data_IF_677874689260
#
_entry.id   IF_677874689260
#
_cell.length_a   1.000
_cell.length_b   1.000
_cell.length_c   1.000
_cell.angle_alpha   90.00
_cell.angle_beta   90.00
_cell.angle_gamma   90.00
#
_symmetry.space_group_name_H-M   'P 1'
#
loop_
_entity.id
_entity.type
_entity.pdbx_description
1 polymer ?
#
# COMPACT_ATOMS: atom_id res chain seq x y z
N UNK A 1 4.76 -49.91 27.91
CA UNK A 1 4.33 -48.75 28.01
C UNK A 1 4.73 -48.71 26.17
N UNK A 2 4.22 -48.01 25.45
CA UNK A 2 4.51 -47.96 24.36
C UNK A 2 4.05 -46.09 24.01
N UNK A 3 4.92 -45.30 23.73
CA UNK A 3 4.73 -43.89 23.67
C UNK A 3 3.27 -43.50 22.44
N UNK A 4 2.78 -42.50 22.60
CA UNK A 4 1.42 -42.64 21.20
C UNK A 4 2.45 -41.97 20.20
N UNK A 5 2.11 -42.71 19.22
CA UNK A 5 3.33 -42.77 17.88
C UNK A 5 2.69 -41.55 16.72
N UNK A 6 3.50 -40.43 16.56
CA UNK A 6 2.97 -39.84 15.47
C UNK A 6 2.17 -40.77 14.10
N UNK A 7 1.25 -39.95 13.86
CA UNK A 7 0.71 -40.06 12.71
C UNK A 7 0.96 -39.51 11.77
N UNK A 8 1.61 -40.21 10.33
CA UNK A 8 2.18 -39.73 9.62
C UNK A 8 1.14 -38.50 9.60
N UNK A 9 1.71 -37.13 9.13
CA UNK A 9 1.54 -36.05 9.03
C UNK A 9 1.15 -35.96 7.28
N UNK A 10 0.34 -35.67 6.70
CA UNK A 10 -0.24 -35.34 5.53
C UNK A 10 1.03 -34.32 4.97
N UNK A 11 1.49 -34.92 3.61
CA UNK A 11 2.32 -33.97 2.95
C UNK A 11 1.35 -32.49 2.79
N UNK A 12 2.16 -31.22 2.10
CA UNK A 12 1.10 -30.11 1.66
C UNK A 12 0.86 -30.22 0.23
N UNK A 13 1.67 -31.13 -0.70
CA UNK A 13 0.45 -31.43 -1.77
C UNK A 13 -0.47 -32.55 -1.93
N UNK A 14 -0.53 -33.60 -0.70
CA UNK A 14 -1.32 -34.58 -0.12
C UNK A 14 -2.57 -33.75 0.37
N UNK A 15 -2.21 -33.09 1.14
CA UNK A 15 -3.95 -32.42 1.75
C UNK A 15 -4.05 -30.87 1.05
N UNK A 16 -3.29 -30.77 -0.02
CA UNK A 16 -4.32 -29.92 -1.19
C UNK A 16 -5.28 -30.55 -2.29
N UNK A 17 -4.59 -31.73 -2.29
CA UNK A 17 -5.37 -32.73 -3.22
C UNK A 17 -6.68 -33.25 -2.03
N UNK A 18 -6.51 -33.35 -1.31
CA UNK A 18 -8.06 -33.85 -0.33
C UNK A 18 -8.91 -32.83 -0.26
N UNK A 19 -8.56 -31.27 0.29
CA UNK A 19 -9.23 -30.44 -0.08
C UNK A 19 -9.80 -30.29 -1.48
N UNK A 20 -9.11 -30.43 -2.68
CA UNK A 20 -9.45 -30.27 -4.15
C UNK A 20 -10.87 -31.17 -4.61
N UNK A 21 -10.59 -32.47 -3.63
CA UNK A 21 -11.24 -33.98 -3.86
C UNK A 21 -12.62 -33.41 -2.92
N UNK A 22 -12.40 -32.64 -1.85
CA UNK A 22 -13.58 -32.76 -1.03
C UNK A 22 -14.08 -31.35 -2.04
N UNK A 23 -14.12 -30.45 -2.26
CA UNK A 23 -14.70 -29.02 -3.08
C UNK A 23 -15.57 -29.64 -4.16
N UNK A 24 -14.51 -30.47 -4.80
CA UNK A 24 -15.71 -31.20 -6.05
C UNK A 24 -16.46 -32.72 -5.82
N UNK A 25 -16.65 -32.89 -4.19
CA UNK A 25 -17.37 -33.53 -3.83
C UNK A 25 -17.50 -35.19 -4.15
N UNK A 26 -16.20 -35.23 -4.32
CA UNK A 26 -15.59 -36.70 -4.42
C UNK A 26 -14.81 -37.29 -3.15
N UNK A 27 -14.88 -36.62 -2.22
CA UNK A 27 -13.98 -37.19 -0.60
C UNK A 27 -14.79 -37.91 -0.34
N UNK A 28 -14.54 -38.83 0.04
CA UNK A 28 -14.57 -40.05 0.96
C UNK A 28 -15.02 -39.70 2.66
N UNK A 29 -15.74 -40.09 3.72
CA UNK A 29 -16.01 -39.87 4.75
C UNK A 29 -14.73 -39.66 5.53
N UNK A 30 -13.81 -41.15 5.19
CA UNK A 30 -12.68 -40.95 5.80
C UNK A 30 -11.67 -39.31 5.62
N UNK A 31 -11.76 -39.44 4.12
CA UNK A 31 -10.82 -37.66 3.71
C UNK A 31 -11.33 -36.92 4.20
N UNK A 32 -12.68 -37.00 4.39
CA UNK A 32 -13.23 -35.53 5.17
C UNK A 32 -12.99 -35.61 6.60
N UNK A 33 -12.96 -36.80 7.09
CA UNK A 33 -12.27 -36.66 8.99
C UNK A 33 -10.77 -36.45 9.06
N UNK A 34 -9.63 -36.57 8.20
CA UNK A 34 -8.34 -36.09 8.35
C UNK A 34 -8.58 -34.78 7.83
N UNK A 35 -9.26 -33.86 6.96
CA UNK A 35 -9.52 -32.56 7.20
C UNK A 35 -9.64 -31.67 8.28
N UNK A 36 -11.00 -32.53 8.56
CA UNK A 36 -11.28 -31.88 9.55
C UNK A 36 -10.83 -32.16 11.34
N UNK A 37 -9.29 -32.65 11.12
CA UNK A 37 -8.18 -32.57 12.60
C UNK A 37 -7.64 -31.32 11.93
N UNK A 38 -7.77 -30.48 10.97
CA UNK A 38 -7.03 -29.58 10.61
C UNK A 38 -7.63 -28.27 9.96
N UNK A 39 -8.87 -27.93 10.61
CA UNK A 39 -9.74 -27.18 10.25
C UNK A 39 -9.09 -25.64 9.93
N UNK A 40 -7.96 -24.85 10.60
CA UNK A 40 -7.50 -24.03 10.05
C UNK A 40 -7.06 -23.81 8.96
N UNK A 41 -6.10 -25.12 8.55
CA UNK A 41 -5.62 -25.34 7.51
C UNK A 41 -6.17 -25.89 6.21
N UNK A 42 -7.12 -26.47 6.02
CA UNK A 42 -8.50 -26.78 5.33
C UNK A 42 -9.21 -25.19 4.89
N UNK A 43 -9.20 -24.10 6.10
CA UNK A 43 -10.21 -23.09 5.54
C UNK A 43 -8.97 -21.73 4.51
N UNK A 44 -7.69 -21.77 4.78
CA UNK A 44 -6.54 -21.63 4.39
C UNK A 44 -6.65 -22.29 2.80
N UNK A 45 -6.51 -22.99 2.53
CA UNK A 45 -6.00 -23.59 1.24
C UNK A 45 -7.67 -23.71 0.38
N UNK A 46 -8.96 -23.49 1.00
CA UNK A 46 -10.17 -23.18 0.06
C UNK A 46 -10.28 -22.21 -0.05
N UNK A 47 -9.77 -21.23 0.21
CA UNK A 47 -9.64 -19.60 0.57
C UNK A 47 -8.55 -19.13 -0.38
N UNK A 48 -7.35 -19.96 -0.74
CA UNK A 48 -6.20 -19.76 -1.67
C UNK A 48 -6.77 -20.35 -2.95
N UNK A 49 -7.42 -21.64 -3.04
CA UNK A 49 -7.56 -21.86 -4.75
C UNK A 49 -9.03 -21.63 -5.03
N UNK A 50 -9.98 -20.76 -3.61
CA UNK A 50 -10.88 -19.60 -4.36
C UNK A 50 -10.13 -18.10 -5.00
N UNK A 51 -9.20 -18.00 -4.46
CA UNK A 51 -8.91 -16.67 -5.16
C UNK A 51 -7.72 -17.04 -6.33
N UNK A 52 -6.85 -17.77 -6.48
CA UNK A 52 -6.55 -18.62 -7.43
C UNK A 52 -7.01 -18.85 -8.66
N UNK A 53 -8.04 -19.27 -8.47
CA UNK A 53 -9.26 -19.30 -9.97
C UNK A 53 -10.05 -17.78 -9.88
N UNK A 54 -10.13 -17.22 -9.40
CA UNK A 54 -10.68 -15.73 -9.67
C UNK A 54 -9.79 -14.94 -10.36
N UNK A 55 -8.17 -14.95 -9.96
CA UNK A 55 -7.23 -14.33 -10.37
C UNK A 55 -6.94 -14.94 -11.72
N UNK A 56 -7.62 -16.04 -12.11
CA UNK A 56 -7.19 -16.82 -13.53
C UNK A 56 -8.16 -16.38 -14.55
N UNK A 57 -9.61 -16.01 -13.72
CA UNK A 57 -10.65 -15.50 -14.85
C UNK A 57 -10.35 -14.54 -14.94
N UNK A 58 -9.57 -13.06 -13.93
CA UNK A 58 -9.25 -12.00 -14.23
C UNK A 58 -8.18 -11.97 -15.39
N UNK A 59 -7.28 -12.91 -15.54
CA UNK A 59 -6.11 -12.89 -16.32
C UNK A 59 -6.98 -13.04 -18.00
N UNK A 60 -7.86 -14.21 -17.78
CA UNK A 60 -8.27 -14.63 -18.54
C UNK A 60 -9.47 -13.72 -19.92
N UNK A 61 -10.41 -13.20 -19.06
CA UNK A 61 -10.52 -11.43 -19.63
C UNK A 61 -9.72 -10.35 -20.08
N UNK A 62 -8.82 -10.43 -19.64
CA UNK A 62 -7.90 -9.32 -20.53
C UNK A 62 -7.14 -9.77 -21.41
N UNK A 63 -6.91 -11.06 -21.41
CA UNK A 63 -6.49 -11.24 -22.74
C UNK A 63 -7.32 -12.04 -24.08
N UNK A 64 -6.85 -11.18 -25.50
CA UNK A 64 -7.87 -11.85 -26.47
C UNK A 64 -7.20 -13.71 -26.60
N UNK A 65 -8.06 -14.81 -25.98
CA UNK A 65 -7.61 -15.82 -26.60
C UNK A 65 -9.02 -16.35 -27.46
N UNK A 66 -8.42 -17.56 -28.11
CA UNK A 66 -9.11 -18.49 -29.38
C UNK A 66 -10.28 -18.90 -28.67
N UNK A 67 -10.60 -19.52 -27.60
CA UNK A 67 -11.26 -20.24 -26.68
C UNK A 67 -11.69 -19.54 -25.30
N UNK A 68 -12.14 -18.44 -24.99
CA UNK A 68 -11.99 -17.60 -24.17
C UNK A 68 -13.17 -17.76 -23.63
N UNK A 69 -14.20 -17.95 -24.06
CA UNK A 69 -15.85 -18.15 -23.60
C UNK A 69 -15.99 -19.56 -22.87
N UNK A 70 -15.07 -20.68 -23.29
CA UNK A 70 -15.15 -22.19 -22.98
C UNK A 70 -14.41 -22.04 -21.65
N UNK A 71 -13.18 -21.26 -21.02
CA UNK A 71 -12.53 -21.33 -20.44
C UNK A 71 -12.81 -20.28 -19.27
N UNK A 72 -13.51 -19.76 -19.67
CA UNK A 72 -14.21 -18.55 -18.33
C UNK A 72 -15.59 -19.51 -17.78
N UNK A 73 -15.93 -20.26 -18.80
CA UNK A 73 -17.12 -21.13 -18.16
C UNK A 73 -16.76 -22.11 -17.40
N UNK A 74 -15.65 -22.98 -17.64
CA UNK A 74 -14.72 -24.21 -16.88
C UNK A 74 -14.37 -23.36 -15.66
N UNK A 75 -13.84 -22.05 -15.18
CA UNK A 75 -13.39 -21.61 -14.11
C UNK A 75 -14.53 -20.73 -13.58
N UNK A 76 -15.65 -20.65 -13.82
CA UNK A 76 -16.58 -19.70 -13.22
C UNK A 76 -17.39 -21.51 -12.39
N UNK A 77 -17.20 -22.76 -13.67
CA UNK A 77 -17.93 -23.84 -12.63
C UNK A 77 -16.91 -24.12 -11.62
N UNK A 78 -15.52 -24.19 -12.00
CA UNK A 78 -14.39 -24.14 -10.58
C UNK A 78 -14.96 -23.44 -9.60
N UNK A 79 -14.85 -22.32 -9.79
CA UNK A 79 -15.26 -21.20 -8.75
C UNK A 79 -16.50 -21.58 -7.77
N UNK A 80 -17.59 -21.61 -8.25
CA UNK A 80 -18.79 -21.98 -7.80
C UNK A 80 -18.91 -23.39 -6.83
N UNK A 81 -18.11 -24.22 -7.56
CA UNK A 81 -17.62 -25.72 -6.64
C UNK A 81 -17.06 -25.38 -5.25
N UNK A 82 -16.27 -24.92 -5.37
CA UNK A 82 -14.73 -24.00 -4.03
C UNK A 82 -15.97 -23.55 -3.23
N UNK A 83 -16.74 -21.77 -3.39
CA UNK A 83 -17.96 -21.07 -2.82
C UNK A 83 -18.33 -22.38 -2.55
N UNK A 84 -19.08 -23.41 -2.41
CA UNK A 84 -20.12 -24.19 -2.15
C UNK A 84 -19.49 -25.42 -1.16
N UNK A 85 -18.27 -25.84 -0.98
CA UNK A 85 -17.14 -26.30 -0.62
C UNK A 85 -16.71 -25.11 0.63
N UNK A 86 -16.46 -23.58 0.74
CA UNK A 86 -16.71 -22.90 1.91
C UNK A 86 -18.18 -22.92 2.30
N UNK A 87 -18.32 -23.06 1.96
CA UNK A 87 -19.95 -22.93 2.17
C UNK A 87 -20.71 -24.05 3.37
N UNK A 88 -20.48 -25.38 2.42
CA UNK A 88 -20.67 -26.20 3.78
C UNK A 88 -19.50 -26.26 4.94
N UNK A 89 -18.42 -25.94 4.82
CA UNK A 89 -17.34 -25.90 5.99
C UNK A 89 -17.81 -25.09 7.03
N UNK A 90 -18.12 -23.68 6.53
CA UNK A 90 -18.00 -22.52 7.69
C UNK A 90 -19.48 -22.02 7.98
N UNK A 91 -20.29 -22.44 6.91
CA UNK A 91 -21.80 -21.94 7.48
C UNK A 91 -22.22 -20.28 6.70
N UNK A 92 -20.94 -20.10 5.81
CA UNK A 92 -20.95 -18.46 5.62
C UNK A 92 -20.75 -18.05 3.86
N UNK A 93 -21.73 -17.78 3.47
CA UNK A 93 -21.45 -17.76 1.67
C UNK A 93 -20.48 -16.91 1.74
N UNK A 94 -19.84 -16.98 0.83
CA UNK A 94 -18.57 -16.03 -0.30
C UNK A 94 -19.79 -15.14 -1.18
N UNK A 95 -19.87 -13.94 -1.48
CA UNK A 95 -20.34 -13.05 -2.68
C UNK A 95 -19.48 -13.50 -3.69
N UNK A 96 -19.54 -14.09 -4.46
CA UNK A 96 -18.82 -14.24 -5.89
C UNK A 96 -19.39 -13.37 -6.72
N UNK A 97 -19.77 -12.14 -6.55
CA UNK A 97 -20.44 -10.75 -6.89
C UNK A 97 -19.76 -10.71 -7.89
N UNK A 98 -19.82 -11.68 -8.90
CA UNK A 98 -19.24 -11.18 -10.91
C UNK A 98 -20.67 -10.94 -11.24
N UNK A 99 -20.62 -9.60 -11.74
CA UNK A 99 -21.08 -8.93 -12.71
C UNK A 99 -21.09 -9.74 -13.85
N UNK A 100 -22.40 -10.88 -14.03
CA UNK A 100 -22.38 -11.05 -15.31
C UNK A 100 -22.25 -10.24 -16.55
N UNK A 101 -21.53 -10.14 -17.20
CA UNK A 101 -21.64 -9.22 -18.44
C UNK A 101 -22.97 -9.06 -18.83
N UNK A 102 -23.63 -8.42 -18.07
CA UNK A 102 -24.91 -8.04 -19.13
C UNK A 102 -24.37 -6.95 -19.77
N UNK A 103 -24.99 -7.55 -21.21
CA UNK A 103 -24.87 -6.58 -22.09
C UNK A 103 -24.93 -4.68 -21.37
N UNK A 104 -24.39 -3.93 -21.53
CA UNK A 104 -25.02 -2.45 -20.59
C UNK A 104 -25.15 -1.83 -21.90
N UNK A 105 -26.59 -2.25 -22.47
CA UNK A 105 -27.11 -1.38 -22.38
C UNK A 105 -26.76 -0.26 -21.17
N UNK A 106 -26.38 0.43 -21.99
CA UNK A 106 -26.16 2.14 -21.46
C UNK A 106 -27.53 2.27 -20.99
N UNK A 107 -28.05 2.20 -19.64
CA UNK A 107 -28.86 2.80 -19.20
C UNK A 107 -27.80 3.74 -18.86
N UNK A 108 -28.22 5.35 -19.51
CA UNK A 108 -28.09 6.56 -19.15
C UNK A 108 -28.37 7.00 -17.35
N UNK A 109 -27.67 6.98 -16.74
CA UNK A 109 -28.05 6.47 -14.86
C UNK A 109 -29.07 8.03 -14.90
N UNK A 110 -30.41 7.43 -14.66
CA UNK A 110 -31.59 8.31 -14.63
C UNK A 110 -31.42 9.15 -13.26
N UNK A 111 -31.14 10.12 -14.20
CA UNK A 111 -30.61 11.84 -12.81
C UNK A 111 -31.53 12.10 -11.68
N UNK A 112 -32.48 11.06 -11.36
CA UNK A 112 -33.35 11.54 -10.39
C UNK A 112 -33.81 10.56 -8.96
N UNK A 113 -32.67 9.93 -9.20
CA UNK A 113 -32.64 9.21 -7.60
C UNK A 113 -31.34 10.41 -6.51
N UNK A 114 -32.04 11.11 -5.51
CA UNK A 114 -31.55 11.87 -4.32
C UNK A 114 -30.92 10.38 -3.71
N UNK A 115 -29.57 10.48 -3.59
CA UNK A 115 -28.34 9.90 -2.81
C UNK A 115 -29.16 10.49 -0.87
N UNK A 116 -28.43 9.33 0.08
CA UNK A 116 -28.72 9.50 1.24
C UNK A 116 -27.20 10.70 1.64
N UNK A 117 -27.49 11.70 2.82
CA UNK A 117 -26.44 12.59 2.74
C UNK A 117 -25.44 11.81 4.47
N UNK A 118 -24.26 11.17 3.92
CA UNK A 118 -22.98 10.32 4.29
C UNK A 118 -22.17 11.68 4.79
N UNK A 119 -21.69 11.60 5.96
CA UNK A 119 -20.15 11.87 6.31
C UNK A 119 -18.98 10.94 5.63
N UNK A 120 -18.67 11.96 4.85
CA UNK A 120 -17.22 11.87 3.87
C UNK A 120 -16.00 12.54 4.81
N UNK A 121 -14.68 11.21 4.29
CA UNK A 121 -13.65 12.12 4.78
C UNK A 121 -12.77 12.27 3.59
N UNK A 122 -11.78 13.10 3.51
CA UNK A 122 -11.01 13.77 2.87
C UNK A 122 -9.50 13.81 3.38
N UNK A 123 -8.59 13.99 2.97
CA UNK A 123 -7.19 14.23 3.13
C UNK A 123 -6.62 15.21 2.68
N UNK A 124 -5.88 16.01 3.90
CA UNK A 124 -4.76 17.20 3.51
C UNK A 124 -3.69 16.70 4.20
N UNK A 125 -2.36 16.90 3.59
CA UNK A 125 -1.21 16.06 4.54
C UNK A 125 -0.81 16.59 5.64
N UNK A 126 -1.19 15.36 6.30
CA UNK A 126 -1.12 15.62 8.29
C UNK A 126 -2.34 15.70 8.58
N UNK A 127 -3.87 15.99 7.99
CA UNK A 127 -5.02 16.32 8.66
C UNK A 127 -6.13 15.01 7.74
N UNK A 128 -7.11 14.94 8.61
CA UNK A 128 -8.18 14.09 8.09
C UNK A 128 -9.25 15.27 8.07
N UNK A 129 -9.70 15.26 6.72
CA UNK A 129 -11.15 16.73 6.62
C UNK A 129 -12.38 15.61 6.26
N UNK A 130 -13.49 15.91 7.30
CA UNK A 130 -14.65 15.42 7.62
C UNK A 130 -15.64 16.74 6.66
N UNK A 131 -16.95 16.14 6.14
CA UNK A 131 -17.67 16.88 5.34
C UNK A 131 -18.66 16.15 5.18
N UNK A 132 -19.83 16.46 4.54
CA UNK A 132 -21.22 15.34 4.87
C UNK A 132 -22.01 16.08 3.82
N UNK A 133 -22.75 14.72 2.54
CA UNK A 133 -23.16 15.52 1.65
C UNK A 133 -23.76 14.35 0.98
N UNK A 134 -24.86 14.33 0.19
CA UNK A 134 -25.48 13.33 -0.59
C UNK A 134 -25.85 13.92 -1.96
N UNK A 135 -26.20 12.95 -3.18
CA UNK A 135 -26.18 13.51 -4.49
C UNK A 135 -27.88 14.18 -4.60
N UNK A 136 -27.69 15.52 -4.94
CA UNK A 136 -29.17 16.05 -4.27
C UNK A 136 -29.41 16.65 -3.83
N UNK A 137 -28.75 16.58 -2.37
CA UNK A 137 -29.01 16.74 -0.75
C UNK A 137 -28.70 18.25 -0.71
N UNK A 138 -29.01 18.97 0.69
CA UNK A 138 -28.73 19.55 1.10
C UNK A 138 -27.61 19.00 2.07
N UNK A 139 -26.34 19.49 1.82
CA UNK A 139 -25.13 19.46 2.87
C UNK A 139 -25.75 19.61 4.64
N UNK A 140 -24.79 19.05 5.47
CA UNK A 140 -25.52 19.23 7.01
C UNK A 140 -24.34 20.47 7.13
N UNK A 141 -24.77 21.27 8.07
CA UNK A 141 -24.31 22.34 8.72
C UNK A 141 -23.22 22.24 9.49
N UNK A 142 -21.83 23.27 10.27
CA UNK A 142 -21.15 22.69 10.80
C UNK A 142 -21.25 21.41 12.35
N UNK A 143 -22.71 22.51 13.04
CA UNK A 143 -23.20 21.87 14.02
C UNK A 143 -23.79 20.31 14.07
N UNK A 144 -24.27 19.98 13.09
CA UNK A 144 -25.04 18.76 12.26
C UNK A 144 -23.99 18.07 11.98
N UNK A 145 -22.88 18.05 11.21
CA UNK A 145 -21.17 17.08 10.51
C UNK A 145 -21.13 17.08 12.59
N UNK A 146 -20.90 17.61 13.36
CA UNK A 146 -20.04 17.47 14.35
C UNK A 146 -20.79 16.42 15.00
N UNK A 147 -22.12 16.71 15.10
CA UNK A 147 -23.22 15.10 15.93
C UNK A 147 -22.67 14.39 15.32
N UNK A 148 -22.84 14.17 13.77
CA UNK A 148 -22.77 13.27 13.31
C UNK A 148 -21.75 12.28 13.16
N UNK A 149 -20.33 12.89 13.76
CA UNK A 149 -19.13 12.52 13.45
C UNK A 149 -19.20 11.83 15.19
N UNK A 150 -19.55 12.36 16.25
CA UNK A 150 -19.63 11.92 17.76
C UNK A 150 -20.32 10.58 17.29
N UNK A 151 -22.08 10.35 16.63
CA UNK A 151 -22.54 9.10 16.53
C UNK A 151 -21.77 8.33 16.12
N UNK A 152 -20.52 8.66 14.86
CA UNK A 152 -19.65 7.94 14.13
C UNK A 152 -18.49 6.84 15.35
N UNK A 153 -18.60 7.84 16.43
CA UNK A 153 -17.66 7.58 17.43
C UNK A 153 -16.00 7.88 17.01
N UNK A 154 -16.29 9.19 16.14
CA UNK A 154 -15.38 10.24 15.84
C UNK A 154 -14.75 10.79 17.54
N UNK A 155 -12.76 11.35 17.45
CA UNK A 155 -12.81 12.52 18.54
C UNK A 155 -13.85 13.39 18.87
N UNK A 156 -14.57 13.73 20.17
CA UNK A 156 -15.01 14.70 20.42
C UNK A 156 -14.58 16.41 20.10
N UNK A 157 -13.14 15.85 20.49
CA UNK A 157 -12.60 17.33 20.47
C UNK A 157 -11.25 17.51 19.47
N UNK A 158 -10.91 18.16 18.82
CA UNK A 158 -9.62 18.44 18.23
C UNK A 158 -9.92 19.03 16.67
N UNK A 159 -11.39 18.70 16.10
CA UNK A 159 -11.56 19.62 15.22
C UNK A 159 -11.92 20.81 14.95
N UNK A 160 -11.29 21.37 14.53
CA UNK A 160 -11.16 23.06 13.73
C UNK A 160 -11.98 23.39 12.42
N UNK A 161 -12.63 24.32 12.12
CA UNK A 161 -12.98 24.65 11.48
C UNK A 161 -12.52 24.88 9.70
N UNK A 162 -12.93 24.56 9.19
CA UNK A 162 -12.20 24.77 7.64
C UNK A 162 -12.94 24.58 6.53
N UNK A 163 -12.77 25.63 5.42
CA UNK A 163 -13.45 26.23 4.03
C UNK A 163 -14.16 25.50 3.87
N UNK A 164 -15.51 25.89 2.95
CA UNK A 164 -16.32 24.10 2.49
C UNK A 164 -15.25 23.71 1.48
N UNK A 165 -15.85 22.31 1.10
CA UNK A 165 -14.93 21.74 0.25
C UNK A 165 -16.46 21.59 -0.71
N UNK A 166 -16.06 21.46 -1.84
CA UNK A 166 -16.84 21.46 -3.11
C UNK A 166 -16.83 20.16 -4.12
N UNK A 167 -17.57 19.15 -3.80
CA UNK A 167 -17.88 17.78 -4.61
C UNK A 167 -18.46 18.40 -5.83
N UNK A 168 -17.83 17.19 -6.33
CA UNK A 168 -18.46 17.32 -8.05
C UNK A 168 -19.52 17.29 -8.10
N UNK A 169 -20.34 18.26 -8.54
CA UNK A 169 -21.72 18.09 -9.13
C UNK A 169 -22.86 18.56 -7.96
N UNK A 170 -22.16 18.92 -7.02
CA UNK A 170 -22.79 19.44 -5.34
C UNK A 170 -22.45 20.61 -4.62
N UNK A 171 -23.71 21.06 -3.90
CA UNK A 171 -23.39 22.25 -3.14
C UNK A 171 -22.26 22.30 -2.22
N UNK A 172 -22.04 23.55 -2.34
CA UNK A 172 -20.31 23.46 -1.33
C UNK A 172 -21.01 22.88 0.29
N UNK A 173 -20.41 22.13 0.58
CA UNK A 173 -20.35 21.21 2.10
C UNK A 173 -19.63 22.10 3.15
N UNK A 174 -20.31 22.40 4.29
CA UNK A 174 -19.40 22.99 5.49
C UNK A 174 -18.15 21.33 5.72
N UNK A 175 -16.70 22.42 6.38
CA UNK A 175 -15.92 21.23 6.86
C UNK A 175 -15.05 21.49 8.04
N UNK A 176 -14.88 20.25 8.77
CA UNK A 176 -13.91 20.62 10.05
C UNK A 176 -12.87 19.25 9.58
N UNK A 177 -11.72 19.91 9.80
CA UNK A 177 -10.14 19.19 9.83
C UNK A 177 -9.62 18.68 11.50
N UNK A 178 -8.85 17.49 11.44
CA UNK A 178 -8.45 17.12 12.65
C UNK A 178 -6.72 16.65 12.26
N UNK A 179 -5.72 16.77 12.99
CA UNK A 179 -4.84 16.27 13.05
C UNK A 179 -4.92 15.13 12.68
N UNK A 180 -4.27 14.12 12.45
CA UNK A 180 -4.11 12.87 11.96
C UNK A 180 -3.59 12.56 13.34
N UNK A 181 -2.89 12.50 13.97
CA UNK A 181 -2.36 12.29 15.33
C UNK A 181 -3.55 11.94 16.39
N UNK A 182 -4.91 12.73 16.33
CA UNK A 182 -5.67 12.78 17.00
C UNK A 182 -7.05 11.78 16.65
N UNK A 183 -7.15 11.65 15.56
CA UNK A 183 -7.96 10.92 14.56
C UNK A 183 -7.89 9.58 14.33
N UNK A 184 -6.07 9.31 14.46
CA UNK A 184 -5.52 7.93 14.27
C UNK A 184 -6.12 6.74 14.86
N UNK A 185 -6.80 6.86 16.10
CA UNK A 185 -7.06 5.50 16.76
C UNK A 185 -8.71 5.46 16.28
N UNK A 186 -9.61 6.15 16.00
CA UNK A 186 -10.68 5.96 15.18
C UNK A 186 -10.52 5.88 13.92
N UNK A 187 -9.72 5.84 13.12
CA UNK A 187 -9.53 5.84 12.13
C UNK A 187 -9.58 4.16 11.98
N UNK A 188 -8.19 3.66 12.78
CA UNK A 188 -7.79 1.70 12.96
C UNK A 188 -9.12 1.40 13.16
N UNK A 189 -10.05 1.49 13.94
CA UNK A 189 -11.34 1.51 14.88
C UNK A 189 -12.46 1.03 13.45
N UNK A 190 -12.49 1.90 12.66
CA UNK A 190 -13.38 1.83 11.20
C UNK A 190 -12.57 0.91 10.47
N UNK A 191 -11.32 0.87 10.08
CA UNK A 191 -10.32 0.03 9.47
C UNK A 191 -10.64 -1.75 9.64
N UNK A 192 -10.79 -1.48 10.82
CA UNK A 192 -11.16 -3.04 11.61
C UNK A 192 -12.17 -3.73 11.78
N UNK A 193 -13.05 -3.16 11.22
CA UNK A 193 -14.91 -3.26 10.53
C UNK A 193 -15.21 -3.50 12.19
N UNK A 194 -15.55 -2.49 13.09
CA UNK A 194 -16.48 -1.91 13.60
C UNK A 194 -17.17 -1.44 12.77
N UNK A 195 -18.20 -1.51 12.34
CA UNK A 195 -19.46 -1.56 12.14
C UNK A 195 -20.42 -1.85 10.76
N UNK A 196 -21.25 -2.88 10.88
CA UNK A 196 -22.12 -3.02 9.96
C UNK A 196 -22.72 -2.16 9.29
N UNK A 197 -22.51 -1.47 8.02
CA UNK A 197 -23.04 -0.61 7.17
C UNK A 197 -23.67 0.62 7.42
N UNK A 198 -22.97 1.19 8.32
CA UNK A 198 -23.23 2.83 8.08
C UNK A 198 -22.04 3.90 8.16
N UNK A 199 -20.34 3.60 7.90
CA UNK A 199 -19.68 4.25 7.29
C UNK A 199 -19.41 4.55 6.07
N UNK A 200 -19.02 5.83 5.70
CA UNK A 200 -18.89 5.99 3.73
C UNK A 200 -17.95 5.97 3.02
N UNK A 201 -17.77 4.93 2.11
CA UNK A 201 -16.09 4.18 1.62
C UNK A 201 -15.33 4.86 1.75
N UNK A 202 -15.48 6.27 1.73
CA UNK A 202 -14.28 7.32 2.04
C UNK A 202 -13.41 7.05 3.80
N UNK A 203 -14.29 6.91 4.30
CA UNK A 203 -14.01 6.71 5.82
C UNK A 203 -13.20 4.82 5.97
N UNK A 204 -13.82 4.36 5.42
CA UNK A 204 -13.21 2.46 5.65
C UNK A 204 -12.31 2.73 4.55
N UNK A 205 -12.15 3.45 3.30
CA UNK A 205 -10.85 3.59 2.57
C UNK A 205 -9.75 3.92 3.47
N UNK A 206 -9.57 5.08 4.49
CA UNK A 206 -9.01 5.76 4.80
C UNK A 206 -8.21 5.12 5.83
N UNK A 207 -9.24 4.71 7.01
CA UNK A 207 -9.67 3.36 8.35
C UNK A 207 -8.02 1.81 7.35
N UNK A 208 -8.41 1.64 6.09
CA UNK A 208 -7.30 0.59 5.44
C UNK A 208 -6.28 1.39 5.33
N UNK A 209 -5.82 2.48 4.46
CA UNK A 209 -4.81 2.85 4.76
C UNK A 209 -4.15 3.24 5.99
N UNK A 210 -4.78 3.20 7.50
CA UNK A 210 -4.57 3.71 8.22
C UNK A 210 -3.80 2.39 9.03
N UNK A 211 -4.85 1.10 8.81
CA UNK A 211 -3.85 -0.41 9.39
C UNK A 211 -3.11 -0.42 8.80
N UNK A 212 -2.51 -0.14 7.43
CA UNK A 212 -1.55 -0.59 6.62
C UNK A 212 -0.34 0.79 7.24
N UNK A 213 -0.28 1.55 7.56
CA UNK A 213 0.37 2.49 7.97
C UNK A 213 1.05 2.33 9.35
N UNK A 214 -0.03 1.44 10.35
CA UNK A 214 0.10 1.23 11.54
C UNK A 214 1.20 -0.29 11.35
N UNK A 215 0.79 -1.13 10.29
CA UNK A 215 1.67 -2.30 9.82
C UNK A 215 2.98 -1.85 9.72
N UNK A 216 3.42 -0.87 8.79
CA UNK A 216 4.72 -0.47 8.49
C UNK A 216 5.26 -0.13 9.80
N UNK A 217 4.85 0.64 10.39
CA UNK A 217 5.53 1.26 11.56
C UNK A 217 5.81 0.28 12.63
N UNK A 218 5.10 -0.98 12.82
CA UNK A 218 5.48 -1.82 13.77
C UNK A 218 6.07 -2.57 13.49
N UNK A 219 6.32 -2.55 11.97
CA UNK A 219 7.55 -3.62 11.17
C UNK A 219 9.12 -3.18 11.29
N UNK A 220 9.08 -1.50 11.71
CA UNK A 220 10.00 -0.45 11.81
C UNK A 220 10.42 0.22 10.03
N UNK A 221 9.19 -0.33 9.34
CA UNK A 221 9.20 0.23 8.26
C UNK A 221 8.92 1.88 8.19
N UNK A 222 9.83 2.49 8.42
CA UNK A 222 10.32 4.12 7.77
C UNK A 222 11.47 4.93 8.05
N UNK A 223 11.66 5.76 7.68
CA UNK A 223 12.97 6.57 7.98
C UNK A 223 12.57 8.00 8.28
N UNK A 224 13.50 8.64 9.36
CA UNK A 224 13.10 10.23 9.22
C UNK A 224 14.25 10.85 8.44
N UNK A 225 13.08 11.78 7.95
CA UNK A 225 14.30 12.30 6.48
C UNK A 225 14.09 14.15 7.36
N UNK A 226 14.79 14.94 6.89
CA UNK A 226 15.46 15.98 7.75
C UNK A 226 14.60 16.71 6.09
N UNK A 227 13.49 17.78 6.80
CA UNK A 227 13.05 18.70 5.46
C UNK A 227 12.90 19.95 5.90
N UNK A 228 13.25 20.78 4.75
CA UNK A 228 13.57 22.23 4.77
C UNK A 228 12.36 22.70 5.32
N UNK A 229 11.28 23.43 6.11
CA UNK A 229 9.80 24.10 5.80
C UNK A 229 9.93 25.37 4.78
N UNK A 230 8.84 25.24 4.08
CA UNK A 230 8.62 26.65 3.49
C UNK A 230 8.60 27.47 4.36
N UNK A 231 8.94 28.56 4.35
CA UNK A 231 8.99 30.13 5.27
C UNK A 231 7.91 30.67 4.84
N UNK A 232 6.64 30.88 5.85
CA UNK A 232 5.47 31.37 4.99
C UNK A 232 5.83 33.06 4.74
N UNK A 233 5.16 34.13 4.33
CA UNK A 233 5.10 35.53 4.07
C UNK A 233 5.76 36.44 5.57
N UNK A 234 5.01 35.90 6.53
CA UNK A 234 5.06 36.52 7.73
C UNK A 234 6.52 35.95 8.36
N UNK A 235 7.31 35.23 8.14
CA UNK A 235 8.84 34.98 8.32
C UNK A 235 9.65 35.83 7.71
N UNK A 236 9.66 36.60 6.44
CA UNK A 236 10.24 36.98 5.56
C UNK A 236 11.57 38.00 6.24
N UNK A 237 11.50 38.09 7.49
CA UNK A 237 12.50 39.31 8.22
C UNK A 237 13.70 38.77 9.26
N UNK A 238 13.35 37.13 8.98
CA UNK A 238 14.80 36.07 9.80
C UNK A 238 15.45 36.23 8.84
N UNK A 239 16.79 36.50 9.31
CA UNK A 239 17.80 36.51 8.42
C UNK A 239 18.51 35.93 7.34
N UNK A 240 18.72 36.69 6.28
CA UNK A 240 19.30 35.60 4.96
C UNK A 240 19.36 34.61 4.51
N UNK A 241 19.95 34.36 5.99
CA UNK A 241 20.92 32.79 5.38
C UNK A 241 20.70 31.47 6.29
N UNK A 242 19.44 31.45 7.46
CA UNK A 242 18.89 30.57 7.94
C UNK A 242 18.20 29.61 7.58
N UNK A 243 17.65 28.82 7.78
CA UNK A 243 16.10 27.62 7.44
C UNK A 243 15.46 27.39 8.44
N UNK A 244 14.58 27.25 8.18
CA UNK A 244 13.50 26.19 9.61
C UNK A 244 14.24 24.54 8.50
N UNK A 245 14.00 23.82 9.87
CA UNK A 245 13.92 22.61 9.18
C UNK A 245 13.15 21.39 10.56
N UNK A 246 12.69 20.42 9.78
CA UNK A 246 12.13 19.58 11.04
C UNK A 246 11.85 17.80 10.61
N UNK A 247 12.55 17.47 11.23
CA UNK A 247 12.46 15.31 11.04
C UNK A 247 10.86 15.39 10.65
N UNK A 248 10.68 14.60 9.05
CA UNK A 248 9.62 13.87 9.13
C UNK A 248 9.61 12.44 8.87
N UNK A 249 9.30 11.39 9.73
CA UNK A 249 8.85 10.20 9.05
C UNK A 249 8.21 9.93 7.64
N UNK A 250 9.04 9.05 7.02
CA UNK A 250 8.37 8.62 5.81
C UNK A 250 8.55 7.19 5.47
N UNK A 251 6.93 6.59 5.34
CA UNK A 251 7.41 5.22 5.08
C UNK A 251 8.44 4.26 3.95
N UNK A 252 8.92 3.40 4.34
CA UNK A 252 9.94 2.32 3.26
C UNK A 252 9.16 0.94 2.98
N UNK A 253 9.79 0.24 2.04
CA UNK A 253 9.22 -0.88 1.60
C UNK A 253 8.20 -1.20 1.01
N UNK A 254 7.19 0.04 0.59
CA UNK A 254 6.04 0.09 0.13
C UNK A 254 5.45 -0.96 -0.62
N UNK A 255 4.71 -2.30 -0.60
CA UNK A 255 4.35 -2.80 -1.58
C UNK A 255 3.76 -1.88 -2.70
N UNK A 256 4.26 -2.44 -4.00
CA UNK A 256 3.34 -1.34 -5.17
C UNK A 256 2.41 -2.11 -5.64
N UNK A 257 1.73 -3.39 -5.36
CA UNK A 257 0.30 -3.80 -5.72
C UNK A 257 -0.35 -3.42 -4.55
N UNK A 258 -0.08 -3.33 -3.56
CA UNK A 258 -0.83 -3.09 -2.58
C UNK A 258 -1.13 -1.30 -2.82
N UNK A 259 -0.24 -0.82 -2.92
CA UNK A 259 -0.52 0.65 -3.04
C UNK A 259 -1.03 1.10 -4.52
N UNK A 260 -0.92 0.13 -5.58
CA UNK A 260 -1.77 0.32 -6.71
C UNK A 260 -3.47 0.18 -6.15
N UNK A 261 -3.90 -0.89 -6.03
CA UNK A 261 -5.02 -1.28 -5.33
C UNK A 261 -5.95 -0.37 -4.51
N UNK A 262 -4.70 -0.17 -3.85
CA UNK A 262 -5.13 1.57 -2.98
C UNK A 262 -5.79 2.27 -3.79
N UNK A 263 -4.87 3.32 -4.31
CA UNK A 263 -4.93 4.60 -5.33
C UNK A 263 -6.53 3.77 -6.32
N UNK A 264 -6.54 2.68 -6.63
CA UNK A 264 -7.72 2.35 -7.92
C UNK A 264 -8.87 2.38 -7.29
N UNK A 265 -8.89 2.14 -5.98
CA UNK A 265 -10.41 1.71 -5.09
C UNK A 265 -10.65 3.01 -4.65
N UNK A 266 -9.58 3.76 -4.78
CA UNK A 266 -9.86 5.36 -3.63
C UNK A 266 -10.99 6.28 -3.99
N UNK A 267 -12.02 6.33 -3.68
CA UNK A 267 -13.41 6.94 -3.20
C UNK A 267 -13.26 8.46 -3.58
N UNK A 268 -13.83 9.16 -4.85
CA UNK A 268 -13.73 10.60 -5.26
C UNK A 268 -14.02 11.32 -3.73
N UNK A 269 -14.16 11.09 -2.98
CA UNK A 269 -14.43 12.05 -2.02
C UNK A 269 -13.05 12.08 -1.33
N UNK A 270 -12.38 11.28 -1.06
CA UNK A 270 -10.79 11.34 -0.31
C UNK A 270 -10.30 12.63 -1.38
N UNK A 271 -10.21 12.74 -2.41
CA UNK A 271 -9.55 13.61 -3.46
C UNK A 271 -10.21 14.93 -3.88
N UNK A 272 -11.31 15.06 -3.33
CA UNK A 272 -12.01 16.28 -3.48
C UNK A 272 -11.34 17.69 -2.58
N UNK A 273 -10.54 17.67 -2.04
CA UNK A 273 -9.73 19.16 -1.52
C UNK A 273 -8.94 19.31 -2.58
N UNK A 274 -8.20 18.43 -3.58
CA UNK A 274 -7.35 18.18 -4.72
C UNK A 274 -7.44 17.79 -5.40
N UNK A 275 -8.55 17.82 -6.95
CA UNK A 275 -8.32 16.59 -6.73
C UNK A 275 -7.92 16.48 -8.41
N UNK A 276 -7.10 17.05 -8.81
CA UNK A 276 -5.54 17.27 -9.70
C UNK A 276 -4.35 16.47 -9.15
N UNK A 277 -4.45 15.72 -7.56
CA UNK A 277 -3.74 15.39 -7.56
C UNK A 277 -3.43 13.47 -7.90
N UNK A 278 -1.77 12.98 -8.00
CA UNK A 278 -2.29 11.81 -8.48
C UNK A 278 -2.84 10.85 -7.64
N UNK A 279 -3.55 9.81 -7.67
CA UNK A 279 -4.15 9.07 -6.83
C UNK A 279 -3.01 8.02 -5.87
N UNK A 280 -2.09 7.86 -6.49
CA UNK A 280 -0.97 7.21 -6.18
C UNK A 280 -0.05 7.91 -4.81
N UNK A 281 0.23 9.14 -5.23
CA UNK A 281 0.73 10.05 -4.32
C UNK A 281 0.09 10.18 -3.61
N UNK A 282 -1.74 10.55 -3.62
CA UNK A 282 -2.52 10.59 -2.11
C UNK A 282 -2.17 9.58 -1.68
N UNK A 283 -2.01 8.17 -1.89
CA UNK A 283 -2.07 7.26 -0.68
C UNK A 283 -0.48 6.93 0.32
N UNK A 284 0.29 7.42 -0.74
CA UNK A 284 1.66 7.62 0.02
C UNK A 284 1.55 8.95 0.98
N UNK A 285 0.71 10.03 0.42
CA UNK A 285 0.81 11.22 1.34
C UNK A 285 0.34 10.90 3.00
N UNK A 286 -0.94 10.31 2.50
CA UNK A 286 -2.04 9.71 3.56
C UNK A 286 -0.46 8.63 4.65
N UNK A 287 -0.02 7.58 3.46
CA UNK A 287 0.68 6.97 4.66
C UNK A 287 1.93 7.55 5.43
N UNK A 288 2.45 8.55 4.81
CA UNK A 288 3.18 9.24 5.18
C UNK A 288 2.97 9.98 6.63
N UNK A 289 1.70 10.91 6.23
CA UNK A 289 1.05 11.60 7.41
C UNK A 289 0.82 10.62 8.88
N UNK A 290 0.05 9.48 8.27
CA UNK A 290 0.23 8.50 9.80
C UNK A 290 1.26 8.17 10.21
N UNK A 291 2.61 6.88 9.15
CA UNK A 291 3.63 6.99 10.27
C UNK A 291 4.33 8.57 10.96
N UNK A 292 4.02 9.57 10.16
CA UNK A 292 4.95 10.52 11.03
C UNK A 292 4.26 11.02 12.24
N UNK A 293 3.17 10.81 12.64
CA UNK A 293 2.18 11.13 13.86
C UNK A 293 2.47 10.08 14.58
N UNK A 294 2.89 8.43 14.10
CA UNK A 294 3.12 7.36 14.95
C UNK A 294 4.83 7.19 15.50
N UNK A 295 5.23 7.76 14.70
CA UNK A 295 6.95 7.88 15.10
C UNK A 295 6.68 9.42 15.68
N UNK A 296 6.23 10.30 15.53
CA UNK A 296 6.68 11.43 16.42
C UNK A 296 6.34 11.45 17.73
N UNK A 297 4.83 10.69 17.72
CA UNK A 297 4.45 10.60 19.77
C UNK A 297 5.15 9.47 19.89
N UNK A 298 6.17 8.14 19.51
CA UNK A 298 6.75 7.42 20.00
C UNK A 298 8.22 8.36 20.42
N UNK A 299 8.74 9.51 19.87
CA UNK A 299 9.80 9.59 19.67
C UNK A 299 9.46 11.12 20.75
N UNK A 300 8.43 11.12 20.88
CA UNK A 300 8.32 12.72 22.35
C UNK A 300 8.20 11.58 23.52
N UNK A 301 7.68 10.30 23.54
CA UNK A 301 8.19 9.55 24.79
C UNK A 301 9.68 9.50 25.29
N UNK A 302 10.35 9.56 24.18
CA UNK A 302 12.06 9.53 24.70
C UNK A 302 12.44 10.21 25.31
N UNK A 303 13.07 9.94 26.34
CA UNK A 303 14.34 11.57 27.01
C UNK A 303 15.24 11.09 25.83
N UNK A 304 15.48 12.11 25.47
CA UNK A 304 16.65 13.11 24.42
C UNK A 304 17.35 14.07 24.88
N UNK A 305 18.75 14.56 25.29
CA UNK A 305 19.20 15.63 25.60
C UNK A 305 18.61 16.52 24.64
N UNK A 306 18.88 18.19 25.27
CA UNK A 306 18.59 19.42 25.02
C UNK A 306 19.14 19.38 23.66
N UNK A 307 18.66 20.22 22.29
CA UNK A 307 19.75 20.28 21.19
C UNK A 307 20.31 21.43 21.79
N UNK A 308 21.61 21.46 20.86
CA UNK A 308 22.37 23.01 21.04
C UNK A 308 21.24 24.25 20.69
N UNK A 309 21.49 25.28 21.35
CA UNK A 309 20.67 26.27 21.34
C UNK A 309 21.08 27.24 20.60
N UNK A 310 22.10 27.62 19.73
CA UNK A 310 22.71 27.74 17.92
C UNK A 310 23.19 26.55 17.47
N UNK A 311 22.52 26.43 16.01
CA UNK A 311 23.24 26.01 15.27
C UNK A 311 24.54 26.70 14.35
N UNK A 312 25.63 26.16 14.73
CA UNK A 312 26.84 26.50 13.89
C UNK A 312 27.18 26.16 13.20
N UNK A 313 27.62 24.85 13.02
CA UNK A 313 28.22 24.00 12.53
C UNK A 313 27.77 22.73 11.94
N UNK A 314 28.07 21.75 11.38
CA UNK A 314 27.33 20.37 10.97
C UNK A 314 27.28 19.68 11.82
N UNK A 315 27.56 19.49 12.93
CA UNK A 315 27.90 18.57 13.85
C UNK A 315 26.82 19.20 14.74
N UNK A 316 26.05 20.40 15.03
CA UNK A 316 25.43 21.28 15.84
C UNK A 316 23.77 20.67 14.96
N UNK A 317 23.61 20.69 13.83
CA UNK A 317 22.87 20.09 12.78
C UNK A 317 22.46 18.85 13.19
N UNK A 318 23.00 18.16 13.02
CA UNK A 318 23.16 16.16 13.60
C UNK A 318 22.79 16.22 14.95
N UNK A 319 23.23 17.41 16.17
CA UNK A 319 22.61 16.80 17.29
C UNK A 319 21.28 17.27 17.18
N UNK A 320 21.02 18.49 16.47
CA UNK A 320 19.40 18.71 16.60
C UNK A 320 18.19 17.84 16.02
N UNK A 321 18.72 17.06 14.65
CA UNK A 321 18.36 16.25 13.64
C UNK A 321 18.05 15.08 15.47
N UNK A 322 18.68 14.48 15.38
CA UNK A 322 18.57 13.11 16.67
C UNK A 322 17.99 13.62 17.91
N UNK A 323 17.91 15.04 18.49
CA UNK A 323 17.03 15.48 19.66
C UNK A 323 16.02 15.65 19.21
N UNK A 324 15.54 16.07 18.20
CA UNK A 324 14.30 16.37 17.49
C UNK A 324 14.03 15.49 16.82
N UNK A 325 13.91 14.18 16.71
CA UNK A 325 13.08 13.06 16.01
C UNK A 325 11.52 13.40 15.94
N UNK A 326 11.14 13.57 17.12
CA UNK A 326 9.68 14.36 17.27
C UNK A 326 8.98 15.20 15.90
N UNK A 327 9.91 15.49 15.29
CA UNK A 327 9.96 17.04 14.08
C UNK A 327 9.40 18.13 14.37
N UNK A 328 10.18 18.73 15.85
CA UNK A 328 9.62 20.05 16.76
C UNK A 328 10.76 20.58 15.49
N UNK A 329 10.66 21.91 14.61
CA UNK A 329 11.36 22.34 14.24
C UNK A 329 12.65 23.18 14.76
N UNK A 330 14.11 23.46 14.06
CA UNK A 330 14.91 24.02 14.43
C UNK A 330 15.55 24.75 13.08
N UNK A 331 16.08 25.99 13.68
CA UNK A 331 16.87 27.22 12.66
C UNK A 331 17.99 26.41 12.71
N UNK A 332 18.34 26.08 11.15
CA UNK A 332 19.97 26.61 11.08
C UNK A 332 20.80 26.97 9.61
N UNK A 333 22.07 27.24 9.83
CA UNK A 333 21.97 28.30 8.41
C UNK A 333 21.86 27.26 7.04
N UNK A 334 20.98 27.89 6.36
CA UNK A 334 20.93 27.34 4.99
C UNK A 334 21.58 26.18 4.10
N UNK A 335 22.75 26.69 4.17
CA UNK A 335 24.06 25.84 3.70
C UNK A 335 23.83 24.48 4.49
N UNK A 336 24.06 24.68 5.49
CA UNK A 336 24.68 23.24 5.87
C UNK A 336 23.24 22.17 6.81
N UNK A 337 21.83 23.03 6.92
CA UNK A 337 20.57 22.22 6.77
C UNK A 337 20.74 21.52 5.07
N UNK A 338 20.66 22.22 4.47
CA UNK A 338 20.37 21.71 2.91
C UNK A 338 21.48 20.60 2.63
N UNK A 339 22.80 20.56 2.70
CA UNK A 339 23.66 19.40 3.00
C UNK A 339 23.16 18.52 3.84
N UNK A 340 22.82 18.15 4.84
CA UNK A 340 22.61 17.52 5.75
C UNK A 340 21.18 16.83 4.88
N UNK A 341 20.21 17.65 4.23
CA UNK A 341 18.87 17.11 3.75
C UNK A 341 19.40 16.18 2.52
N UNK A 342 20.16 16.64 1.79
CA UNK A 342 20.60 16.12 0.80
C UNK A 342 21.68 14.25 1.07
N UNK A 343 22.30 14.69 1.96
CA UNK A 343 22.75 13.19 2.58
C UNK A 343 21.78 12.22 3.07
N UNK A 344 21.08 12.58 4.03
CA UNK A 344 19.78 12.16 4.32
C UNK A 344 18.90 11.21 3.21
N UNK A 345 18.56 11.99 2.45
CA UNK A 345 17.96 11.95 1.43
C UNK A 345 18.70 10.46 0.59
N UNK A 346 19.89 11.03 -0.31
CA UNK A 346 20.58 9.96 -0.46
C UNK A 346 20.75 8.55 0.29
N UNK A 347 21.11 8.70 1.52
CA UNK A 347 21.15 7.49 2.17
C UNK A 347 19.87 6.86 2.64
N UNK A 348 18.84 7.22 2.51
CA UNK A 348 17.29 6.61 2.28
C UNK A 348 16.63 6.30 1.42
N UNK A 349 17.28 7.03 -0.02
CA UNK A 349 16.71 6.40 -1.46
C UNK A 349 16.42 5.27 -1.44
N UNK A 350 17.45 4.38 -1.47
CA UNK A 350 17.24 2.98 -1.27
C UNK A 350 16.40 1.94 -0.81
N UNK A 351 16.07 2.80 0.32
CA UNK A 351 14.16 1.81 0.86
C UNK A 351 12.94 2.65 0.70
N UNK A 352 12.77 4.61 -0.06
CA UNK A 352 11.61 5.12 -0.08
C UNK A 352 11.76 5.25 -1.75
N UNK A 353 12.99 4.98 -2.52
CA UNK A 353 12.74 5.04 -3.94
C UNK A 353 11.61 4.39 -4.38
N UNK A 354 11.16 4.12 -5.94
CA UNK A 354 10.76 3.59 -6.74
C UNK A 354 11.54 2.34 -6.71
N UNK A 355 10.94 1.15 -6.82
CA UNK A 355 11.97 0.29 -6.97
C UNK A 355 11.66 -0.42 -8.84
N UNK A 356 12.38 -0.54 -9.57
CA UNK A 356 12.35 -0.96 -10.83
C UNK A 356 12.56 -3.27 -10.23
N UNK A 357 11.60 -3.90 -10.92
CA UNK A 357 11.55 -5.83 -10.05
C UNK A 357 12.76 -5.66 -11.33
N UNK A 358 14.05 -6.42 -10.88
CA UNK A 358 14.98 -6.97 -11.60
C UNK A 358 14.62 -8.59 -11.88
N UNK A 359 14.34 -9.59 -12.48
CA UNK A 359 14.34 -10.95 -12.24
C UNK A 359 15.85 -11.66 -13.20
N UNK A 360 16.45 -12.30 -11.92
CA UNK A 360 17.79 -13.11 -12.04
C UNK A 360 17.27 -14.27 -12.60
N UNK A 361 17.39 -14.33 -13.94
CA UNK A 361 17.76 -15.83 -14.30
C UNK A 361 18.62 -17.01 -15.23
N UNK A 362 18.61 -17.83 -14.47
CA UNK A 362 19.35 -18.56 -14.45
C UNK A 362 19.15 -19.91 -15.70
N UNK A 363 19.61 -20.08 -16.99
CA UNK A 363 19.42 -21.09 -18.08
C UNK A 363 20.53 -22.29 -17.72
N UNK A 364 19.65 -23.97 -17.86
CA UNK A 364 20.12 -24.75 -18.16
C UNK A 364 21.21 -24.81 -18.95
N UNK A 365 22.59 -25.73 -18.57
CA UNK A 365 23.96 -25.39 -18.90
C UNK A 365 23.29 -25.93 -20.23
N UNK A 366 25.08 -25.25 -21.24
CA UNK A 366 24.94 -25.59 -22.96
C UNK A 366 25.51 -26.48 -23.13
N UNK A 367 25.07 -27.11 -24.24
CA UNK A 367 26.39 -28.05 -24.66
C UNK A 367 27.84 -27.93 -24.23
N UNK A 368 28.13 -27.05 -23.80
CA UNK A 368 29.64 -26.63 -23.41
C UNK A 368 29.81 -27.32 -21.69
N UNK A 369 28.60 -27.40 -21.12
CA UNK A 369 28.14 -27.99 -19.71
C UNK A 369 28.28 -26.34 -18.75
N UNK A 370 28.35 -25.32 -19.23
CA UNK A 370 28.09 -23.92 -19.19
C UNK A 370 26.84 -23.60 -18.79
N UNK A 371 26.38 -23.07 -17.32
CA UNK A 371 25.33 -22.30 -17.00
C UNK A 371 25.90 -20.80 -17.41
N UNK A 372 23.99 -20.30 -17.93
CA UNK A 372 23.86 -18.74 -18.21
C UNK A 372 23.33 -18.11 -17.21
N UNK A 373 23.77 -17.21 -16.41
CA UNK A 373 22.93 -16.53 -15.86
C UNK A 373 22.70 -14.97 -16.36
N UNK A 374 21.23 -14.42 -16.29
CA UNK A 374 21.09 -13.14 -17.12
C UNK A 374 20.12 -12.29 -16.44
N UNK A 375 20.43 -10.86 -16.13
CA UNK A 375 19.70 -9.90 -15.82
C UNK A 375 18.48 -9.14 -16.45
N UNK A 376 17.06 -9.55 -15.96
CA UNK A 376 16.00 -9.53 -16.97
C UNK A 376 15.06 -8.26 -16.12
N UNK A 377 14.73 -7.38 -17.01
CA UNK A 377 13.87 -6.12 -16.07
C UNK A 377 12.72 -6.04 -17.47
N UNK A 378 11.98 -5.09 -17.11
CA UNK A 378 10.62 -5.38 -17.65
C UNK A 378 10.74 -4.22 -18.69
N UNK A 379 10.62 -4.69 -20.16
CA UNK A 379 10.90 -3.63 -21.44
C UNK A 379 9.92 -2.92 -21.72
N UNK A 380 9.32 -2.11 -22.96
CA UNK A 380 8.39 -1.27 -23.03
C UNK A 380 7.36 -2.08 -23.22
N UNK A 381 7.08 -3.14 -23.76
CA UNK A 381 5.91 -3.94 -23.95
C UNK A 381 5.59 -4.77 -22.70
N UNK A 382 5.90 -4.55 -21.60
CA UNK A 382 6.16 -5.08 -20.44
C UNK A 382 6.59 -6.56 -20.46
N UNK A 383 7.15 -7.03 -21.35
CA UNK A 383 8.36 -8.27 -21.81
C UNK A 383 9.37 -8.38 -20.79
N UNK A 384 10.19 -9.53 -19.93
CA UNK A 384 11.13 -9.36 -19.56
C UNK A 384 12.27 -9.02 -21.14
N UNK A 385 13.08 -8.16 -21.01
CA UNK A 385 13.73 -8.18 -21.84
C UNK A 385 15.44 -7.68 -20.79
N UNK A 386 16.80 -8.18 -22.07
CA UNK A 386 17.77 -7.94 -21.12
C UNK A 386 17.95 -6.55 -20.16
N UNK A 387 19.02 -6.41 -19.00
CA UNK A 387 19.24 -5.52 -18.07
C UNK A 387 19.17 -4.42 -19.18
N UNK A 388 20.31 -4.14 -19.87
CA UNK A 388 21.29 -3.04 -20.92
C UNK A 388 19.99 -2.77 -21.77
N UNK A 389 19.42 -3.45 -22.48
CA UNK A 389 18.13 -2.67 -23.27
C UNK A 389 17.28 -1.92 -22.39
N UNK A 390 16.82 -3.04 -21.20
CA UNK A 390 15.65 -1.91 -20.52
C UNK A 390 16.04 -0.81 -19.79
N UNK A 391 17.49 -0.86 -19.57
CA UNK A 391 18.17 0.76 -19.28
C UNK A 391 18.17 1.73 -20.25
N UNK A 392 18.55 0.96 -21.66
CA UNK A 392 18.40 2.05 -22.82
C UNK A 392 17.00 2.23 -23.43
N UNK A 393 15.93 1.30 -23.18
CA UNK A 393 14.39 1.94 -23.29
C UNK A 393 13.87 3.04 -22.06
N UNK A 394 14.23 2.72 -20.99
CA UNK A 394 13.53 3.42 -19.74
C UNK A 394 13.27 4.67 -19.63
N UNK A 395 13.69 5.35 -20.72
CA UNK A 395 13.60 7.24 -20.61
C UNK A 395 13.72 7.08 -18.94
N UNK A 396 13.14 7.74 -18.23
CA UNK A 396 12.92 8.13 -17.05
C UNK A 396 13.13 7.45 -16.12
N UNK A 397 13.46 6.22 -16.21
CA UNK A 397 13.29 5.19 -15.35
C UNK A 397 14.91 4.71 -15.17
N UNK A 398 15.40 4.81 -16.12
CA UNK A 398 17.03 4.21 -16.54
C UNK A 398 17.79 4.45 -15.28
N UNK A 399 17.86 6.07 -14.45
CA UNK A 399 18.19 6.03 -13.14
C UNK A 399 17.85 5.11 -12.34
N UNK A 400 16.79 4.49 -12.45
CA UNK A 400 16.48 3.62 -11.06
C UNK A 400 16.98 2.09 -11.39
N UNK A 401 17.12 1.60 -12.63
CA UNK A 401 17.33 0.71 -13.44
C UNK A 401 18.97 -0.35 -13.08
N UNK A 402 19.57 1.67 -13.50
CA UNK A 402 21.13 1.84 -13.21
C UNK A 402 20.78 1.32 -11.72
N UNK A 403 20.52 1.99 -10.40
CA UNK A 403 20.70 2.00 -9.06
C UNK A 403 20.58 0.79 -8.47
N UNK A 404 19.39 0.15 -9.22
CA UNK A 404 19.23 -1.32 -8.62
C UNK A 404 20.05 -2.56 -9.05
N UNK A 405 20.42 -2.78 -10.59
CA UNK A 405 21.42 -3.38 -11.43
C UNK A 405 23.05 -2.90 -10.17
N UNK A 406 23.30 -1.75 -9.77
CA UNK A 406 24.28 -1.40 -9.03
C UNK A 406 24.26 -2.19 -7.46
N UNK A 407 22.92 -2.49 -6.77
CA UNK A 407 22.43 -3.26 -5.84
C UNK A 407 22.74 -4.66 -5.79
N UNK A 408 21.65 -5.25 -6.86
CA UNK A 408 22.39 -6.15 -7.36
C UNK A 408 23.54 -6.96 -7.58
N UNK A 409 24.88 -6.19 -8.46
CA UNK A 409 25.78 -6.71 -8.27
C UNK A 409 26.85 -6.17 -7.84
N UNK A 410 26.38 -5.67 -6.11
CA UNK A 410 26.58 -6.12 -4.90
C UNK A 410 26.14 -7.30 -4.01
N UNK A 411 25.21 -7.98 -4.39
CA UNK A 411 24.46 -9.07 -3.81
C UNK A 411 25.05 -10.30 -4.14
N UNK A 412 25.45 -10.14 -5.77
CA UNK A 412 25.57 -11.24 -6.53
C UNK A 412 26.64 -10.84 -7.41
N UNK A 413 28.13 -11.12 -6.67
CA UNK A 413 29.25 -10.92 -7.06
C UNK A 413 29.58 -11.33 -8.20
N UNK A 414 29.26 -12.49 -8.57
CA UNK A 414 29.72 -12.99 -10.04
C UNK A 414 29.14 -12.37 -11.40
N UNK A 415 28.27 -11.34 -11.08
CA UNK A 415 27.77 -10.58 -12.02
C UNK A 415 29.42 -8.97 -12.92
N UNK A 416 30.21 -9.44 -11.58
CA UNK A 416 31.13 -8.55 -11.94
C UNK A 416 32.52 -9.33 -12.34
N UNK A 417 32.24 -10.71 -13.31
CA UNK A 417 33.31 -10.80 -13.74
C UNK A 417 33.61 -10.31 -14.48
N UNK A 418 35.69 -10.16 -14.56
CA UNK A 418 35.68 -9.58 -15.94
C UNK A 418 36.10 -10.34 -17.13
N UNK A 419 35.58 -10.21 -18.66
CA UNK A 419 35.25 -10.94 -19.46
C UNK A 419 34.23 -11.49 -19.92
N UNK A 420 33.11 -10.85 -19.53
CA UNK A 420 31.91 -11.03 -20.14
C UNK A 420 31.32 -9.98 -21.11
N UNK A 421 30.67 -10.51 -22.10
CA UNK A 421 30.12 -10.18 -23.48
C UNK A 421 29.00 -8.71 -23.47
N UNK A 422 28.09 -9.02 -22.13
CA UNK A 422 27.39 -7.62 -21.82
C UNK A 422 27.18 -7.44 -20.19
N UNK A 423 26.83 -6.06 -19.68
CA UNK A 423 26.19 -6.14 -18.26
C UNK A 423 25.20 -6.66 -17.69
N UNK A 424 25.14 -7.90 -16.94
CA UNK A 424 24.40 -8.27 -16.15
C UNK A 424 23.86 -9.82 -16.81
N UNK A 425 24.99 -10.63 -17.87
CA UNK A 425 24.84 -11.43 -18.49
C UNK A 425 26.43 -11.96 -17.80
N UNK A 426 26.34 -13.67 -17.11
CA UNK A 426 27.50 -14.58 -16.80
C UNK A 426 27.41 -15.51 -17.34
N UNK A 427 28.72 -16.14 -17.60
CA UNK A 427 28.59 -17.77 -17.93
C UNK A 427 29.46 -18.28 -16.58
N UNK A 428 28.68 -18.81 -16.11
CA UNK A 428 29.32 -19.79 -15.00
C UNK A 428 29.40 -21.22 -15.39
N UNK A 429 30.53 -21.45 -15.57
CA UNK A 429 31.57 -22.63 -16.24
C UNK A 429 31.31 -23.30 -14.59
N UNK A 430 31.15 -25.04 -14.70
CA UNK A 430 31.97 -25.87 -13.39
C UNK A 430 33.43 -25.67 -13.49
N UNK A 431 33.86 -25.40 -12.33
CA UNK A 431 35.45 -25.07 -11.74
C UNK A 431 35.73 -27.19 -11.79
#
# INVERSE_FOLDING_TARGET
>A
MNSPGDAPQLSEAAFRSLVSREAAGIATEAEIDQLAEEPVTWRLELLRAIRTIDAAIDNVQRRSVEDRYQILADLDEDLCQLAEAWTRLTGATISLDRVEPAEVELEEPTLDETGTVEVHLSWEPGKVVAWASGRGCTPLNEAELRSALEELGAPSTGWARRGSVSPPGGTNAPAVAIPVSDALGWLIAVGAELTESEMSPSAVWLGRVALWAVELTAQGNAVPLLRQRKRGKAAAGAGENSASFSVRWTPTLLDPGRLALLAESMPGAVQVIDPRSDRTALVKSVLTGICDAVYRDAANRIEMAAPPPLVKNAADVSESYLCLLNGTPFEAPQRLGGEAVARIERWARPVTGSHERLVVQLDAPDSGDAWHLAVLAKGPDASLVSIEEAIVNAGSHRRDLEDEMKRLERLLPVLMRPGEMRRGQVVLSQA
#
